data_IF_043673139307
#
_entry.id   IF_043673139307
#
_cell.length_a   1.000
_cell.length_b   1.000
_cell.length_c   1.000
_cell.angle_alpha   90.00
_cell.angle_beta   90.00
_cell.angle_gamma   90.00
#
_symmetry.space_group_name_H-M   'P 1'
#
loop_
_entity.id
_entity.type
_entity.pdbx_description
1 polymer ?
#
# COMPACT_ATOMS: atom_id res chain seq x y z
N UNK A 1 72.72 31.85 -10.12
CA UNK A 1 72.75 30.77 -9.59
C UNK A 1 70.97 31.27 -8.75
N UNK A 2 70.24 30.53 -9.90
CA UNK A 2 68.75 30.80 -9.49
C UNK A 2 68.14 29.24 -9.39
N UNK A 3 67.73 29.67 -8.13
CA UNK A 3 66.92 28.72 -7.62
C UNK A 3 65.63 28.40 -7.71
N UNK A 4 65.13 27.63 -8.67
CA UNK A 4 63.38 27.30 -8.71
C UNK A 4 62.91 26.29 -7.40
N UNK A 5 62.01 27.20 -7.33
CA UNK A 5 61.03 26.75 -6.19
C UNK A 5 59.64 26.02 -6.80
N UNK A 6 59.68 24.94 -7.21
CA UNK A 6 58.79 24.17 -7.42
C UNK A 6 57.64 23.71 -6.44
N UNK A 7 56.42 24.65 -6.40
CA UNK A 7 55.44 24.17 -5.25
C UNK A 7 54.66 22.86 -5.94
N UNK A 8 54.77 22.18 -5.53
CA UNK A 8 53.70 20.62 -5.21
C UNK A 8 52.42 21.03 -5.13
N UNK A 9 51.56 21.14 -5.63
CA UNK A 9 49.92 21.46 -5.07
C UNK A 9 49.45 20.16 -5.37
N UNK A 10 49.22 19.70 -4.17
CA UNK A 10 48.20 18.23 -3.26
C UNK A 10 46.61 18.95 -3.58
N UNK A 11 46.53 18.19 -4.70
CA UNK A 11 44.91 17.88 -5.20
C UNK A 11 44.20 17.24 -4.19
N UNK A 12 43.78 17.37 -3.20
CA UNK A 12 42.51 16.88 -2.02
C UNK A 12 41.36 15.98 -3.13
N UNK A 13 41.54 15.04 -3.23
CA UNK A 13 40.08 14.23 -4.03
C UNK A 13 39.22 13.81 -2.77
N UNK A 14 38.50 15.07 -2.46
CA UNK A 14 37.08 15.01 -1.35
C UNK A 14 36.50 13.39 -2.18
N UNK A 15 36.57 12.19 -1.33
CA UNK A 15 35.40 11.53 -2.02
C UNK A 15 34.37 11.47 -1.49
N UNK A 16 33.47 12.16 -2.66
CA UNK A 16 32.27 12.00 -2.32
C UNK A 16 31.75 10.36 -2.03
N UNK A 17 31.42 10.23 -0.76
CA UNK A 17 30.52 8.82 -0.14
C UNK A 17 29.60 8.84 -0.98
N UNK A 18 29.17 8.46 -1.40
CA UNK A 18 27.41 7.68 -2.30
C UNK A 18 26.98 7.31 -1.02
N UNK A 19 26.10 7.91 -0.70
CA UNK A 19 25.15 7.86 1.28
C UNK A 19 24.64 6.48 0.10
N UNK A 20 24.75 5.35 0.95
CA UNK A 20 24.54 3.86 -0.10
C UNK A 20 22.82 4.11 0.41
N UNK A 21 21.61 3.95 -0.67
CA UNK A 21 20.51 3.78 0.06
C UNK A 21 20.15 2.71 1.19
N UNK A 22 19.34 3.26 2.11
CA UNK A 22 19.36 2.27 3.36
C UNK A 22 17.67 2.09 3.79
N UNK A 23 17.16 1.29 2.75
CA UNK A 23 15.50 0.81 3.35
C UNK A 23 15.38 0.62 4.62
N UNK A 24 14.89 1.67 5.82
CA UNK A 24 14.47 1.75 6.74
C UNK A 24 13.27 0.80 7.60
N UNK A 25 13.01 -0.11 8.39
CA UNK A 25 11.63 -0.47 8.74
C UNK A 25 11.12 0.17 10.02
N UNK A 26 10.74 1.30 10.69
CA UNK A 26 11.12 2.05 11.59
C UNK A 26 9.50 1.65 12.72
N UNK A 27 9.77 0.70 13.71
CA UNK A 27 8.46 0.53 14.61
C UNK A 27 7.74 1.68 14.89
N UNK A 28 6.66 1.48 14.56
CA UNK A 28 5.04 2.81 15.27
C UNK A 28 4.05 1.87 15.57
N UNK A 29 3.80 2.62 16.85
CA UNK A 29 2.93 1.82 17.54
C UNK A 29 1.83 2.71 18.17
N UNK A 30 0.46 2.13 17.80
CA UNK A 30 -0.61 3.51 17.75
C UNK A 30 -2.00 2.53 18.76
N UNK A 31 -2.55 2.90 19.47
CA UNK A 31 -3.41 2.50 20.25
C UNK A 31 -5.08 3.25 19.75
N UNK A 32 -5.94 2.11 19.60
CA UNK A 32 -7.33 2.16 19.05
C UNK A 32 -8.31 1.42 19.89
N UNK A 33 -9.28 1.79 20.90
CA UNK A 33 -10.36 1.74 21.78
C UNK A 33 -9.21 0.46 22.40
N UNK A 34 -8.66 0.96 23.36
CA UNK A 34 -7.94 -0.27 24.25
C UNK A 34 -7.07 -0.87 23.36
N UNK A 35 -6.69 -1.40 22.32
CA UNK A 35 -6.01 -1.97 21.38
C UNK A 35 -4.87 -2.10 20.93
N UNK A 36 -3.62 -2.12 21.16
CA UNK A 36 -2.05 -1.68 20.43
C UNK A 36 -1.96 -2.16 18.80
N UNK A 37 -1.62 -1.82 18.10
CA UNK A 37 -1.60 -1.82 16.73
C UNK A 37 0.02 -1.67 16.36
N UNK A 38 0.81 -2.38 15.97
CA UNK A 38 2.23 -2.35 15.52
C UNK A 38 2.70 -2.40 14.46
N UNK A 39 2.82 -1.23 13.76
CA UNK A 39 3.04 -0.74 12.44
C UNK A 39 4.14 -0.68 11.97
N UNK A 40 4.70 -0.54 10.78
CA UNK A 40 6.18 -0.13 10.23
C UNK A 40 5.93 0.76 9.44
N UNK A 41 7.06 1.99 9.72
CA UNK A 41 7.46 3.28 8.70
C UNK A 41 8.24 2.90 7.62
N UNK A 42 7.97 2.73 6.49
CA UNK A 42 9.20 1.89 5.58
C UNK A 42 9.38 2.93 4.56
N UNK A 43 10.78 3.34 4.49
CA UNK A 43 11.36 4.10 3.31
C UNK A 43 12.65 4.35 3.41
N UNK A 44 13.57 4.90 2.27
CA UNK A 44 14.66 5.36 2.04
C UNK A 44 15.26 6.42 3.05
N UNK A 45 16.04 6.19 4.10
CA UNK A 45 16.43 7.53 5.03
C UNK A 45 17.40 8.51 4.20
N UNK A 46 18.11 7.85 2.92
CA UNK A 46 19.17 8.25 2.53
C UNK A 46 18.68 9.56 1.73
N UNK A 47 16.91 9.83 1.65
CA UNK A 47 16.51 10.57 0.72
C UNK A 47 15.84 11.26 1.41
N UNK A 48 16.38 12.54 1.96
CA UNK A 48 15.95 13.99 3.18
C UNK A 48 14.86 14.35 2.42
N UNK A 49 14.50 14.94 1.12
CA UNK A 49 13.12 15.24 0.76
C UNK A 49 11.92 14.57 1.13
N UNK A 50 11.08 15.60 0.67
CA UNK A 50 9.33 15.24 1.06
C UNK A 50 8.81 13.94 -0.27
N UNK A 51 7.98 13.16 0.76
CA UNK A 51 7.66 12.50 -0.42
C UNK A 51 6.53 11.94 -0.14
N UNK A 52 5.11 11.77 -0.91
CA UNK A 52 4.20 10.53 -0.95
C UNK A 52 4.05 9.75 0.23
N UNK A 53 3.43 10.30 0.96
CA UNK A 53 2.79 9.03 2.71
C UNK A 53 1.03 8.06 1.74
N UNK A 54 1.87 6.69 2.00
CA UNK A 54 1.16 5.64 1.51
C UNK A 54 0.91 5.07 2.84
N UNK A 55 -0.77 4.78 3.34
CA UNK A 55 -0.60 3.63 4.23
C UNK A 55 -1.03 2.31 2.92
N UNK A 56 -0.09 0.95 3.73
CA UNK A 56 -0.14 0.44 3.03
C UNK A 56 -0.87 -1.07 3.68
N UNK A 57 -1.73 -1.90 3.29
CA UNK A 57 -2.63 -2.72 4.03
C UNK A 57 -2.51 -4.37 3.37
N UNK A 58 -1.01 -5.02 4.61
CA UNK A 58 -0.80 -6.62 3.80
C UNK A 58 -2.23 -7.27 3.77
N UNK A 59 -2.06 -8.64 3.00
CA UNK A 59 -2.71 -9.82 2.79
C UNK A 59 -2.96 -10.40 3.89
N UNK A 60 -4.33 -10.89 4.03
CA UNK A 60 -4.92 -11.65 5.23
C UNK A 60 -3.79 -11.93 6.67
N UNK A 61 -2.25 -12.37 6.12
CA UNK A 61 -1.30 -13.04 6.79
C UNK A 61 -1.13 -11.35 7.83
N UNK A 62 -1.42 -10.80 7.52
CA UNK A 62 -1.07 -9.04 8.13
C UNK A 62 0.51 -8.90 8.35
N UNK A 63 1.07 -8.44 8.97
CA UNK A 63 2.62 -7.91 8.98
C UNK A 63 3.28 -8.92 9.26
N UNK A 64 4.43 -9.36 8.63
CA UNK A 64 5.26 -10.62 8.60
C UNK A 64 6.65 -9.70 7.22
N UNK A 65 7.77 -10.85 7.29
CA UNK A 65 8.69 -10.45 6.43
C UNK A 65 8.25 -10.16 5.05
N UNK A 66 7.40 -11.11 4.55
CA UNK A 66 7.16 -10.91 2.80
C UNK A 66 6.83 -9.67 2.87
N UNK A 67 5.54 -9.20 3.61
CA UNK A 67 5.06 -8.01 3.68
C UNK A 67 5.70 -6.58 3.84
N UNK A 68 6.83 -7.08 5.04
CA UNK A 68 8.17 -6.10 5.11
C UNK A 68 8.45 -5.74 3.58
N UNK A 69 9.45 -6.95 3.15
CA UNK A 69 10.30 -6.86 1.53
C UNK A 69 9.73 -5.96 0.84
N UNK A 70 7.92 -6.55 0.52
CA UNK A 70 6.77 -5.79 -0.76
C UNK A 70 7.41 -4.36 -0.42
N UNK A 71 7.08 -3.68 1.29
CA UNK A 71 6.81 -2.66 1.59
C UNK A 71 8.13 -1.57 1.06
N UNK A 72 9.44 -2.67 1.20
CA UNK A 72 10.68 -1.59 0.97
C UNK A 72 10.87 -2.03 -0.59
N UNK A 73 10.43 -2.70 -1.17
CA UNK A 73 10.28 -2.78 -2.98
C UNK A 73 9.72 -1.48 -3.32
N UNK A 74 8.33 -1.42 -2.95
CA UNK A 74 7.24 -0.45 -3.12
C UNK A 74 7.82 1.00 -2.99
N UNK A 75 8.11 0.93 -1.67
CA UNK A 75 8.26 2.45 -1.13
C UNK A 75 9.80 3.05 -1.96
N UNK A 76 10.86 2.43 -2.18
CA UNK A 76 11.88 2.41 -2.93
C UNK A 76 12.54 3.83 -2.56
N UNK A 77 12.67 4.81 -3.66
CA UNK A 77 12.92 6.42 -3.57
C UNK A 77 11.79 7.20 -3.75
N UNK A 78 10.92 6.15 -3.64
CA UNK A 78 9.61 7.79 -4.08
C UNK A 78 8.60 7.50 -3.28
N UNK A 79 8.44 6.90 -2.01
CA UNK A 79 6.97 6.95 -1.28
C UNK A 79 7.83 6.67 0.14
N UNK A 80 6.67 7.58 1.60
CA UNK A 80 6.93 6.42 2.63
C UNK A 80 6.54 5.96 2.95
N UNK A 81 6.10 4.61 3.46
CA UNK A 81 4.99 3.46 3.14
C UNK A 81 4.99 3.44 4.97
N UNK A 82 3.45 3.73 5.42
CA UNK A 82 2.70 3.30 7.10
C UNK A 82 2.72 1.81 5.97
N UNK A 83 3.28 0.39 6.24
CA UNK A 83 2.66 -1.00 6.49
C UNK A 83 1.99 -1.05 7.64
N UNK A 84 0.31 -1.01 8.06
CA UNK A 84 -0.27 -1.21 8.76
C UNK A 84 -0.52 -2.68 9.54
N UNK A 85 -0.50 -2.55 10.66
CA UNK A 85 -1.49 -4.08 11.23
C UNK A 85 -3.05 -3.66 11.42
N UNK A 86 -4.00 -4.24 11.09
CA UNK A 86 -5.32 -4.47 11.05
C UNK A 86 -5.99 -5.40 12.61
N UNK A 87 -4.91 -6.50 12.52
CA UNK A 87 -5.46 -6.92 13.53
C UNK A 87 -5.36 -6.44 14.90
N UNK A 88 -3.77 -5.83 15.15
CA UNK A 88 -3.56 -5.68 16.66
C UNK A 88 -3.27 -6.66 17.82
N UNK A 89 -2.64 -6.56 18.81
CA UNK A 89 -2.67 -6.89 20.20
C UNK A 89 -1.09 -7.76 19.46
N UNK A 90 -1.23 -9.25 19.81
CA UNK A 90 -0.42 -10.47 19.58
C UNK A 90 -0.86 -11.01 18.28
N UNK A 91 -2.15 -10.49 17.67
CA UNK A 91 -2.27 -11.16 16.48
C UNK A 91 -1.27 -11.06 15.50
N UNK A 92 -0.80 -12.45 15.14
CA UNK A 92 0.36 -12.57 13.96
C UNK A 92 0.22 -13.97 13.25
N UNK A 93 -0.89 -14.32 12.36
CA UNK A 93 -1.26 -15.21 11.87
C UNK A 93 0.14 -16.15 10.75
N UNK A 94 0.45 -17.12 10.96
CA UNK A 94 1.46 -18.28 10.35
C UNK A 94 1.04 -19.17 9.38
N UNK A 95 -0.31 -19.17 9.47
CA UNK A 95 -1.19 -20.44 8.63
C UNK A 95 -2.57 -19.95 8.50
N UNK A 96 -2.70 -20.39 6.87
CA UNK A 96 -4.46 -19.82 6.30
C UNK A 96 -5.44 -19.85 7.69
N UNK A 97 -5.72 -21.35 8.51
CA UNK A 97 -6.70 -21.18 9.44
C UNK A 97 -6.51 -20.06 10.07
N UNK A 98 -5.22 -19.45 11.03
CA UNK A 98 -4.92 -18.38 11.59
C UNK A 98 -5.22 -17.06 11.12
N UNK A 99 -5.18 -16.82 9.84
CA UNK A 99 -5.32 -16.01 9.26
C UNK A 99 -6.78 -15.48 8.32
N UNK A 100 -7.59 -16.93 8.02
CA UNK A 100 -9.27 -16.65 8.20
C UNK A 100 -9.46 -16.36 9.20
N UNK A 101 -9.27 -17.11 10.42
CA UNK A 101 -9.56 -16.21 11.79
C UNK A 101 -9.63 -15.23 11.89
N UNK A 102 -8.55 -14.49 12.12
CA UNK A 102 -8.01 -12.80 11.94
C UNK A 102 -9.00 -12.29 11.40
N UNK A 103 -9.25 -12.67 9.88
CA UNK A 103 -9.84 -11.12 9.10
C UNK A 103 -11.38 -11.80 8.99
N UNK A 104 -12.16 -12.84 9.73
CA UNK A 104 -13.36 -13.16 9.90
C UNK A 104 -13.78 -12.37 10.49
N UNK A 105 -13.71 -11.29 11.91
CA UNK A 105 -14.37 -10.41 12.51
C UNK A 105 -14.60 -9.40 11.57
N UNK A 106 -13.52 -8.73 10.72
CA UNK A 106 -13.73 -7.57 10.43
C UNK A 106 -14.19 -7.94 8.67
N UNK A 107 -14.45 -8.55 8.14
CA UNK A 107 -15.50 -8.85 7.15
C UNK A 107 -16.78 -9.28 7.47
N UNK A 108 -17.12 -9.49 8.98
CA UNK A 108 -18.19 -10.05 9.34
C UNK A 108 -18.94 -8.44 9.78
N UNK A 109 -17.44 -7.29 10.18
CA UNK A 109 -18.67 -6.29 10.77
C UNK A 109 -17.35 -5.11 9.46
N UNK A 110 -17.51 -5.02 8.55
CA UNK A 110 -17.09 -3.97 7.81
C UNK A 110 -16.96 -2.36 8.28
N UNK A 111 -17.50 -2.02 9.51
CA UNK A 111 -17.75 -0.68 10.13
C UNK A 111 -16.30 -1.05 11.08
N UNK A 112 -16.46 -1.65 11.50
CA UNK A 112 -14.80 -2.15 12.41
C UNK A 112 -13.66 -2.06 11.30
N UNK A 113 -13.76 -2.84 10.29
CA UNK A 113 -12.73 -2.44 9.22
C UNK A 113 -12.54 -1.19 8.56
N UNK A 114 -13.23 -0.55 8.60
CA UNK A 114 -13.40 0.98 8.04
C UNK A 114 -12.74 1.73 9.23
N UNK A 115 -12.96 1.64 10.33
CA UNK A 115 -12.47 2.37 11.45
C UNK A 115 -10.98 2.22 11.51
N UNK A 116 -10.39 0.82 11.30
CA UNK A 116 -9.32 0.45 11.61
C UNK A 116 -8.34 0.96 10.67
N UNK A 117 -8.79 0.94 9.32
CA UNK A 117 -8.43 1.84 8.17
C UNK A 117 -8.23 3.26 8.07
N UNK A 118 -9.41 3.63 8.71
CA UNK A 118 -8.91 5.21 8.79
C UNK A 118 -7.95 5.79 10.36
N UNK A 119 -8.32 4.91 11.17
CA UNK A 119 -7.00 5.04 12.12
C UNK A 119 -5.73 4.88 11.52
N UNK A 120 -5.54 3.80 10.85
CA UNK A 120 -4.30 4.03 10.42
C UNK A 120 -3.36 5.08 9.15
N UNK A 121 -4.70 5.32 8.85
CA UNK A 121 -4.50 6.49 7.75
C UNK A 121 -4.37 7.48 8.61
N UNK A 122 -5.16 8.28 9.65
CA UNK A 122 -4.50 9.07 10.47
C UNK A 122 -3.43 9.09 10.99
N UNK A 123 -3.19 7.81 11.51
CA UNK A 123 -1.31 7.65 12.06
C UNK A 123 -0.39 7.65 11.01
N UNK A 124 -0.73 7.33 10.28
CA UNK A 124 0.46 8.09 8.90
C UNK A 124 0.83 9.78 8.75
N UNK A 125 -0.36 10.24 8.75
CA UNK A 125 -0.46 11.54 8.65
C UNK A 125 0.26 12.19 10.19
N UNK A 126 0.04 11.62 11.33
CA UNK A 126 1.25 12.00 12.35
C UNK A 126 2.79 11.24 12.47
N UNK A 127 2.34 10.49 11.57
CA UNK A 127 3.99 10.58 11.43
C UNK A 127 4.71 11.58 10.44
N UNK A 128 4.31 12.59 9.99
CA UNK A 128 4.89 13.50 9.61
C UNK A 128 6.34 14.41 10.11
N UNK A 129 6.08 14.17 11.01
CA UNK A 129 7.14 15.24 11.94
C UNK A 129 8.48 13.75 12.17
N UNK A 130 7.97 12.41 12.11
CA UNK A 130 8.92 11.48 12.12
C UNK A 130 9.88 10.77 10.90
N UNK A 131 9.29 11.61 9.44
CA UNK A 131 9.71 11.07 8.17
C UNK A 131 9.31 11.96 7.29
N UNK A 132 10.07 11.62 6.26
CA UNK A 132 9.42 13.24 5.10
C UNK A 132 9.18 12.72 4.14
N UNK A 133 7.48 12.37 4.73
CA UNK A 133 6.17 12.78 4.26
C UNK A 133 5.96 13.84 3.73
N UNK A 134 5.39 14.05 2.90
CA UNK A 134 4.47 15.11 2.22
C UNK A 134 2.77 15.09 2.00
N UNK A 135 2.53 15.48 2.79
CA UNK A 135 1.51 15.74 4.04
C UNK A 135 0.08 15.89 2.97
N UNK A 136 0.39 16.67 1.62
CA UNK A 136 -0.64 16.98 0.54
C UNK A 136 -0.90 16.20 -0.04
N UNK A 137 0.62 14.68 -0.15
CA UNK A 137 0.45 13.62 -0.99
C UNK A 137 -0.08 12.26 -0.53
N UNK A 138 -1.18 12.15 -0.25
CA UNK A 138 -1.11 10.99 0.68
C UNK A 138 -2.19 9.82 -0.17
N UNK A 139 -1.92 8.92 0.00
CA UNK A 139 -2.64 7.48 -0.74
C UNK A 139 -2.76 6.41 0.16
N UNK A 140 -3.60 5.31 -0.55
CA UNK A 140 -3.37 3.82 0.35
C UNK A 140 -3.33 2.83 -0.73
N UNK A 141 -2.71 1.65 -0.63
CA UNK A 141 -2.57 0.69 -1.22
C UNK A 141 -2.79 -0.69 -0.52
N UNK A 142 -3.70 -1.92 -1.07
CA UNK A 142 -3.56 -2.88 -0.16
C UNK A 142 -3.64 -4.18 -1.35
N UNK A 143 -3.77 -5.02 -0.67
CA UNK A 143 -3.65 -6.45 -1.19
C UNK A 143 -4.46 -7.54 -0.79
N UNK A 144 -5.02 -8.37 -1.15
CA UNK A 144 -6.48 -9.56 -1.13
C UNK A 144 -7.07 -8.60 -0.16
N UNK A 145 -6.68 -8.95 1.04
CA UNK A 145 -7.98 -8.53 2.11
C UNK A 145 -7.32 -6.79 2.48
N UNK A 146 -6.44 -6.59 2.30
CA UNK A 146 -5.81 -5.18 2.33
C UNK A 146 -6.59 -3.83 0.88
N UNK A 147 -6.77 -5.01 0.29
CA UNK A 147 -7.49 -4.08 -1.48
C UNK A 147 -8.85 -4.20 -0.76
N UNK A 148 -9.52 -5.01 -0.07
CA UNK A 148 -10.99 -5.08 0.05
C UNK A 148 -10.74 -3.28 1.27
N UNK A 149 -9.72 -3.51 2.26
CA UNK A 149 -10.00 -2.84 3.38
C UNK A 149 -9.63 -1.19 2.73
N UNK A 150 -8.23 -0.97 1.54
CA UNK A 150 -8.21 0.56 0.96
C UNK A 150 -9.60 1.25 0.61
N UNK A 151 -10.25 0.04 -0.35
CA UNK A 151 -11.68 0.43 -1.12
C UNK A 151 -12.68 0.83 0.23
N UNK A 152 -12.56 0.26 1.43
CA UNK A 152 -13.49 0.21 2.45
C UNK A 152 -12.82 1.78 3.14
N UNK A 153 -11.81 2.30 3.47
CA UNK A 153 -11.07 3.81 3.23
C UNK A 153 -11.81 4.53 2.74
N UNK A 154 -11.67 4.42 1.19
CA UNK A 154 -12.35 5.47 0.41
C UNK A 154 -13.92 5.70 0.98
N UNK A 155 -14.72 4.22 0.74
CA UNK A 155 -16.43 4.71 1.23
C UNK A 155 -16.67 5.03 2.52
N UNK A 156 -15.51 5.04 3.78
CA UNK A 156 -15.17 5.60 4.63
C UNK A 156 -15.49 7.45 4.57
N UNK A 157 -14.92 7.54 3.28
CA UNK A 157 -14.83 9.32 2.82
C UNK A 157 -13.62 9.68 3.20
N UNK A 158 -12.53 9.30 3.29
CA UNK A 158 -10.97 9.63 3.66
C UNK A 158 -10.50 10.68 3.10
N UNK A 159 -10.04 11.87 3.37
CA UNK A 159 -9.78 12.56 2.73
C UNK A 159 -8.12 12.17 2.08
N UNK A 160 -8.13 11.16 1.16
CA UNK A 160 -7.16 10.47 0.54
C UNK A 160 -6.72 10.98 -1.02
N UNK A 161 -5.94 10.81 -1.60
CA UNK A 161 -5.81 11.73 -2.74
C UNK A 161 -6.33 10.26 -4.04
N UNK A 162 -5.87 8.88 -3.36
CA UNK A 162 -6.26 7.85 -3.97
C UNK A 162 -6.19 6.75 -3.33
N UNK A 163 -6.91 5.35 -3.61
CA UNK A 163 -6.45 4.43 -3.13
C UNK A 163 -6.44 3.16 -4.93
N UNK A 164 -5.59 2.09 -4.44
CA UNK A 164 -5.22 0.83 -5.49
C UNK A 164 -5.33 -0.44 -4.27
N UNK A 165 -6.53 -0.88 -5.11
CA UNK A 165 -6.84 -2.59 -3.88
C UNK A 165 -6.11 -3.43 -5.48
N UNK A 166 -5.18 -4.20 -4.88
CA UNK A 166 -4.78 -5.68 -6.12
C UNK A 166 -5.22 -6.64 -5.33
N UNK A 167 -5.97 -7.56 -6.31
CA UNK A 167 -6.62 -8.44 -6.14
C UNK A 167 -7.37 -8.59 -4.74
N UNK A 168 -7.78 -7.90 -4.07
CA UNK A 168 -9.08 -7.52 -3.18
C UNK A 168 -10.31 -7.69 -3.49
N UNK A 169 -10.94 -8.49 -2.85
CA UNK A 169 -12.69 -8.24 -3.05
C UNK A 169 -13.41 -6.64 -3.00
N UNK A 170 -13.75 -6.72 -4.03
CA UNK A 170 -14.54 -5.50 -3.98
C UNK A 170 -15.89 -5.38 -3.56
N UNK A 171 -16.45 -6.45 -3.29
CA UNK A 171 -17.69 -6.13 -2.70
C UNK A 171 -17.63 -5.81 -1.53
N UNK A 172 -19.54 -4.81 -0.80
CA UNK A 172 -19.30 -3.53 -0.07
C UNK A 172 -20.58 -4.51 0.61
N UNK A 173 -20.99 -3.69 2.21
CA UNK A 173 -22.06 -4.14 2.63
C UNK A 173 -22.86 -2.98 2.42
N UNK A 174 -23.09 -1.49 1.56
CA UNK A 174 -23.62 -1.02 1.14
C UNK A 174 -22.82 0.32 0.38
N UNK A 175 -23.24 0.02 -0.59
CA UNK A 175 -22.75 0.72 -1.95
C UNK A 175 -23.38 1.89 -1.73
N UNK A 176 -24.16 2.33 -1.55
CA UNK A 176 -24.47 3.93 -1.25
C UNK A 176 -23.40 4.79 -0.80
N UNK A 177 -22.17 3.81 0.24
CA UNK A 177 -21.15 4.76 0.75
C UNK A 177 -20.35 5.21 -0.48
N UNK A 178 -20.12 4.74 -1.68
CA UNK A 178 -19.69 5.28 -2.57
C UNK A 178 -19.89 6.74 -2.73
N UNK A 179 -21.00 7.45 -2.87
CA UNK A 179 -21.13 8.97 -2.32
C UNK A 179 -20.12 9.95 -1.60
N UNK A 180 -19.84 9.14 -0.63
CA UNK A 180 -18.90 9.72 0.53
C UNK A 180 -17.07 9.50 -0.62
N UNK A 181 -16.76 8.83 -1.33
CA UNK A 181 -15.43 8.58 -1.74
C UNK A 181 -15.29 10.07 -2.79
N UNK A 182 -14.13 10.72 -2.21
CA UNK A 182 -13.52 11.23 -3.13
C UNK A 182 -11.94 11.43 -3.43
N UNK A 183 -11.78 9.90 -3.45
CA UNK A 183 -10.31 9.42 -3.74
C UNK A 183 -10.57 9.23 -5.59
N UNK A 184 -9.65 8.96 -5.86
CA UNK A 184 -9.46 8.26 -6.94
C UNK A 184 -9.38 6.72 -6.98
N UNK A 185 -10.00 5.87 -7.89
CA UNK A 185 -10.06 4.60 -7.15
C UNK A 185 -9.51 3.43 -8.44
N UNK A 186 -8.51 2.88 -7.77
CA UNK A 186 -8.23 1.66 -8.99
C UNK A 186 -7.82 0.30 -8.48
N UNK A 187 -8.55 -0.38 -9.25
CA UNK A 187 -8.95 -2.18 -8.74
C UNK A 187 -8.20 -2.56 -9.82
N UNK A 188 -7.33 -3.73 -9.66
CA UNK A 188 -6.20 -3.94 -10.18
C UNK A 188 -6.95 -5.99 -9.60
N UNK A 189 -7.14 -6.46 -10.51
CA UNK A 189 -7.87 -7.93 -10.39
C UNK A 189 -6.98 -8.88 -11.42
N UNK A 190 -7.01 -9.98 -11.07
CA UNK A 190 -6.86 -11.33 -12.11
C UNK A 190 -8.17 -11.29 -12.65
N UNK A 191 -7.84 -11.70 -14.10
CA UNK A 191 -9.93 -11.84 -14.84
C UNK A 191 -9.81 -13.48 -14.34
N UNK A 192 -9.28 -14.46 -13.83
CA UNK A 192 -9.36 -15.81 -13.48
C UNK A 192 -9.65 -15.98 -12.10
N UNK A 193 -9.84 -14.87 -11.06
CA UNK A 193 -9.83 -14.59 -10.26
C UNK A 193 -11.30 -15.27 -9.36
N UNK A 194 -11.30 -16.45 -8.71
CA UNK A 194 -12.50 -16.64 -8.65
C UNK A 194 -13.18 -16.15 -7.04
N UNK A 195 -12.15 -15.38 -6.51
CA UNK A 195 -12.68 -14.52 -5.42
C UNK A 195 -13.46 -13.30 -5.37
N UNK A 196 -13.50 -12.63 -7.22
CA UNK A 196 -13.40 -11.74 -7.87
C UNK A 196 -14.29 -11.93 -8.88
N UNK A 197 -15.64 -13.06 -8.70
CA UNK A 197 -16.31 -13.36 -10.11
C UNK A 197 -17.39 -11.82 -10.91
N UNK A 198 -17.46 -11.87 -11.94
CA UNK A 198 -17.80 -11.07 -13.34
C UNK A 198 -19.15 -10.21 -12.23
N UNK A 199 -20.05 -10.96 -11.32
CA UNK A 199 -20.90 -10.25 -10.98
C UNK A 199 -20.93 -9.33 -10.11
N UNK A 200 -19.52 -9.67 -9.36
CA UNK A 200 -19.33 -8.61 -8.00
C UNK A 200 -18.18 -7.75 -8.78
N UNK A 201 -17.48 -7.82 -9.81
CA UNK A 201 -17.02 -6.62 -10.89
C UNK A 201 -18.07 -6.08 -11.66
N UNK A 202 -19.34 -6.15 -11.53
CA UNK A 202 -20.40 -5.54 -12.61
C UNK A 202 -21.00 -4.81 -11.23
N UNK A 203 -21.36 -5.24 -9.96
CA UNK A 203 -21.62 -4.69 -8.72
C UNK A 203 -21.11 -3.30 -8.65
N UNK A 204 -19.56 -3.76 -8.32
CA UNK A 204 -18.58 -2.34 -8.09
C UNK A 204 -18.61 -1.39 -8.80
N UNK A 205 -18.32 -1.88 -10.87
CA UNK A 205 -18.82 -0.79 -11.36
C UNK A 205 -19.92 0.11 -11.33
N UNK A 206 -20.91 -0.58 -10.94
CA UNK A 206 -22.30 0.05 -11.32
C UNK A 206 -22.25 1.20 -9.62
N UNK A 207 -21.78 0.42 -8.30
CA UNK A 207 -21.30 1.50 -7.36
C UNK A 207 -20.44 2.60 -7.85
N UNK A 208 -19.50 2.24 -8.28
CA UNK A 208 -18.52 3.41 -8.48
C UNK A 208 -19.37 4.26 -9.44
N UNK A 209 -19.98 4.15 -10.65
CA UNK A 209 -21.04 5.00 -11.55
C UNK A 209 -21.83 6.02 -10.67
N UNK A 210 -22.73 5.15 -9.89
CA UNK A 210 -23.60 5.84 -9.10
C UNK A 210 -23.11 6.25 -8.08
N UNK A 211 -22.06 6.66 -7.74
CA UNK A 211 -21.42 7.40 -6.64
C UNK A 211 -20.76 8.47 -7.25
N UNK A 212 -20.56 8.73 -8.32
CA UNK A 212 -19.70 9.38 -9.49
C UNK A 212 -18.33 9.58 -9.14
N UNK A 213 -17.67 7.98 -8.90
CA UNK A 213 -16.21 8.17 -8.50
C UNK A 213 -15.23 8.58 -9.62
N UNK A 214 -14.43 9.01 -9.72
CA UNK A 214 -13.36 9.15 -10.12
C UNK A 214 -12.63 7.34 -10.12
N UNK A 215 -12.25 6.58 -11.23
CA UNK A 215 -12.27 5.03 -10.88
C UNK A 215 -11.75 4.62 -12.40
N UNK A 216 -10.59 3.61 -11.95
CA UNK A 216 -10.31 2.57 -13.20
C UNK A 216 -10.46 1.77 -12.36
N UNK A 217 -10.76 0.27 -13.31
CA UNK A 217 -10.10 -0.88 -13.14
C UNK A 217 -9.85 -2.21 -13.91
N UNK A 218 -8.65 -2.57 -13.82
CA UNK A 218 -8.31 -3.25 -14.87
C UNK A 218 -7.80 -4.96 -14.55
N UNK A 219 -8.32 -5.70 -15.47
CA UNK A 219 -8.76 -7.37 -15.43
C UNK A 219 -7.41 -7.72 -16.18
N UNK A 220 -6.73 -8.48 -15.69
CA UNK A 220 -5.14 -9.15 -15.71
C UNK A 220 -5.50 -10.33 -16.53
N UNK A 221 -6.03 -10.97 -17.90
CA UNK A 221 -6.27 -12.43 -18.63
C UNK A 221 -5.09 -13.27 -18.13
N UNK A 222 -5.59 -14.17 -17.38
CA UNK A 222 -4.91 -15.74 -16.82
C UNK A 222 -4.63 -15.57 -15.82
N UNK A 223 -4.72 -14.56 -15.04
CA UNK A 223 -4.06 -13.95 -13.43
C UNK A 223 -4.99 -14.52 -12.73
N UNK A 224 -4.99 -15.21 -11.54
CA UNK A 224 -5.81 -15.35 -10.30
C UNK A 224 -5.71 -14.60 -9.19
N UNK A 225 -6.00 -15.14 -8.03
CA UNK A 225 -5.62 -14.71 -6.66
C UNK A 225 -4.62 -14.48 -6.42
N UNK A 226 -3.99 -13.74 -5.95
CA UNK A 226 -2.14 -13.17 -5.27
C UNK A 226 -1.42 -13.32 -6.20
N UNK A 227 -1.78 -12.68 -7.79
CA UNK A 227 -1.16 -12.74 -8.64
C UNK A 227 0.43 -11.58 -7.97
N UNK A 228 0.77 -10.77 -7.32
CA UNK A 228 1.52 -9.87 -6.94
C UNK A 228 2.27 -10.87 -5.44
N UNK A 229 1.71 -11.57 -5.27
CA UNK A 229 2.33 -12.42 -3.62
C UNK A 229 3.21 -13.70 -4.12
N UNK A 230 4.95 -12.97 -4.36
CA UNK A 230 5.62 -13.81 -4.91
C UNK A 230 6.14 -15.26 -3.89
N UNK A 231 5.63 -15.38 -2.54
CA UNK A 231 5.51 -16.51 -2.34
C UNK A 231 4.03 -17.31 -2.56
N UNK A 232 3.25 -17.13 -3.39
CA UNK A 232 2.15 -17.89 -3.76
C UNK A 232 3.02 -19.00 -5.26
N UNK A 233 4.04 -19.94 -5.03
CA UNK A 233 4.75 -20.54 -5.64
C UNK A 233 3.55 -21.80 -6.36
N UNK A 234 2.29 -22.28 -6.12
CA UNK A 234 2.05 -23.22 -6.48
C UNK A 234 1.65 -22.98 -7.67
N UNK A 235 1.68 -24.16 -8.71
CA UNK A 235 0.92 -23.85 -10.07
C UNK A 235 -0.22 -24.03 -10.43
N UNK A 236 -0.97 -24.45 -9.72
CA UNK A 236 -2.73 -24.65 -9.81
C UNK A 236 -3.27 -24.05 -8.58
N UNK A 237 -4.59 -24.07 -8.66
CA UNK A 237 -5.64 -23.25 -8.01
C UNK A 237 -5.47 -21.64 -8.12
N UNK A 238 -6.05 -21.13 -6.99
CA UNK A 238 -6.96 -19.73 -7.37
C UNK A 238 -5.44 -18.66 -6.57
N UNK A 239 -4.86 -18.87 -6.18
CA UNK A 239 -3.60 -18.35 -5.45
C UNK A 239 -2.49 -18.52 -5.98
N UNK A 240 -1.62 -17.83 -7.13
CA UNK A 240 -0.66 -18.01 -7.63
C UNK A 240 0.29 -16.60 -8.09
N UNK A 241 1.53 -16.17 -7.74
CA UNK A 241 2.27 -15.52 -8.32
C UNK A 241 2.28 -15.35 -10.00
N UNK A 242 2.42 -14.14 -10.36
CA UNK A 242 2.67 -13.97 -12.13
C UNK A 242 3.28 -12.73 -12.31
N UNK A 243 4.72 -13.05 -12.28
CA UNK A 243 5.46 -11.81 -12.28
C UNK A 243 5.85 -10.77 -13.35
N UNK A 244 4.71 -11.20 -14.34
CA UNK A 244 4.70 -10.51 -15.64
C UNK A 244 3.43 -9.23 -15.33
N UNK A 245 2.21 -10.14 -15.14
CA UNK A 245 0.89 -9.02 -14.11
C UNK A 245 1.23 -8.27 -13.22
N UNK A 246 2.07 -8.87 -12.20
CA UNK A 246 2.35 -8.12 -10.64
C UNK A 246 3.28 -6.61 -11.43
N UNK A 247 3.86 -6.92 -12.48
CA UNK A 247 5.13 -5.80 -13.31
C UNK A 247 3.99 -4.80 -13.75
N UNK A 248 3.35 -5.23 -14.47
CA UNK A 248 1.64 -4.54 -15.08
C UNK A 248 1.43 -3.59 -14.21
N UNK A 249 0.53 -4.36 -13.08
CA UNK A 249 -0.12 -3.54 -12.02
C UNK A 249 0.59 -2.71 -11.16
N UNK A 250 1.52 -3.09 -11.00
CA UNK A 250 2.81 -1.74 -10.04
C UNK A 250 2.88 -0.81 -10.68
N UNK A 251 3.37 -1.16 -12.36
CA UNK A 251 3.13 0.38 -13.53
C UNK A 251 1.89 1.07 -13.77
N UNK A 252 0.76 0.23 -13.27
CA UNK A 252 -0.22 0.81 -13.24
C UNK A 252 -0.75 1.95 -11.96
N UNK A 253 -0.48 1.37 -10.52
CA UNK A 253 -0.42 1.89 -9.52
C UNK A 253 0.43 2.99 -9.45
N UNK A 254 1.41 2.91 -10.34
CA UNK A 254 2.59 4.14 -10.09
C UNK A 254 1.96 5.32 -11.18
N UNK A 255 1.62 4.84 -12.20
CA UNK A 255 0.71 5.71 -13.14
C UNK A 255 -0.57 6.64 -12.08
N UNK A 256 -0.89 5.72 -12.01
CA UNK A 256 -2.54 6.36 -11.46
C UNK A 256 -2.27 7.27 -10.08
N UNK A 257 -1.19 6.81 -9.12
CA UNK A 257 -0.31 7.69 -7.53
C UNK A 257 0.03 9.13 -8.30
N UNK A 258 0.72 9.12 -9.33
CA UNK A 258 1.44 9.98 -10.08
C UNK A 258 0.43 11.25 -10.39
N UNK A 259 -0.96 10.65 -11.03
CA UNK A 259 -1.98 11.45 -11.47
C UNK A 259 -2.83 12.10 -10.54
N UNK A 260 -2.88 11.18 -9.01
CA UNK A 260 -3.64 11.81 -8.58
C UNK A 260 -2.83 12.56 -7.75
N UNK A 261 -1.56 12.59 -7.39
CA UNK A 261 -0.47 13.72 -6.72
C UNK A 261 -0.28 15.10 -7.14
N UNK A 262 -0.38 15.29 -8.65
CA UNK A 262 -0.52 15.89 -9.47
C UNK A 262 -1.63 17.10 -9.54
N UNK A 263 -2.57 16.51 -9.13
CA UNK A 263 -4.38 16.97 -9.29
C UNK A 263 -4.07 18.03 -8.24
N UNK A 264 -3.58 17.77 -7.17
CA UNK A 264 -3.50 18.54 -5.69
C UNK A 264 -3.00 19.68 -5.67
N UNK A 265 -2.04 20.36 -6.44
CA UNK A 265 -1.38 21.50 -6.70
C UNK A 265 -2.29 22.69 -6.89
#
# INVERSE_FOLDING_TARGET
MRRSLIALSLLVLGHVGAASAAMVAKPVQWTDQGVTYKSFLVYDDAVSAKRPGLVMVPNWYGINDMALAKAKEIAGKDYVILLTDMYGGTTRPTSEAEAGAAVKPLYADRKIMRQRVSRAFDELKAQEKNAPIDPARLAAIGFCFGGSAVLDLARAGANVAAVVSFHGLLATDDPKLASNIHAKVLALNGADDANVPPEQRAAFEAEMRDGKVDWASEDFGGAVHCFTEKEATTPTGNCRYDAKVAGRAYAAMRAWLNEAFAAKK
#
